data_IF_401662579609
#
_entry.id   IF_401662579609
#
_cell.length_a   1.000
_cell.length_b   1.000
_cell.length_c   1.000
_cell.angle_alpha   90.00
_cell.angle_beta   90.00
_cell.angle_gamma   90.00
#
_symmetry.space_group_name_H-M   'P 1'
#
loop_
_entity.id
_entity.type
_entity.pdbx_description
1 polymer ?
#
# COMPACT_ATOMS: atom_id res chain seq x y z
N UNK A 1 17.89 5.22 -12.01
CA UNK A 1 18.35 3.80 -11.72
C UNK A 1 17.51 3.74 -10.22
N UNK A 2 17.09 2.34 -9.87
CA UNK A 2 16.14 2.69 -8.98
C UNK A 2 17.08 2.17 -7.39
N UNK A 3 16.63 3.07 -6.67
CA UNK A 3 17.58 3.21 -5.29
C UNK A 3 17.21 2.48 -4.09
N UNK A 4 18.05 1.69 -3.66
CA UNK A 4 17.21 0.48 -2.74
C UNK A 4 17.06 0.66 -1.26
N UNK A 5 17.14 2.30 -0.97
CA UNK A 5 16.57 2.85 0.14
C UNK A 5 14.93 3.49 -0.06
N UNK A 6 14.87 3.33 -1.38
CA UNK A 6 13.67 3.40 -1.84
C UNK A 6 12.27 2.94 -1.26
N UNK A 7 13.03 1.32 -0.84
CA UNK A 7 12.05 0.14 -0.32
C UNK A 7 13.00 -0.02 1.47
N UNK A 8 14.32 0.32 1.23
CA UNK A 8 14.84 -0.34 2.96
C UNK A 8 14.70 0.73 3.92
N UNK A 9 14.62 2.04 3.44
CA UNK A 9 14.21 3.04 4.19
C UNK A 9 12.77 3.10 5.34
N UNK A 10 12.14 2.24 4.61
CA UNK A 10 10.48 2.69 5.28
C UNK A 10 10.46 1.56 6.58
N UNK A 11 9.57 1.69 7.43
CA UNK A 11 9.62 1.78 8.95
C UNK A 11 9.05 0.17 8.82
N UNK A 12 9.00 -0.69 9.76
CA UNK A 12 8.21 -1.58 10.41
C UNK A 12 6.46 -1.21 10.15
N UNK A 13 5.88 -2.65 10.56
CA UNK A 13 4.15 -2.29 10.12
C UNK A 13 3.99 -1.20 11.72
N UNK A 14 4.39 -2.12 12.60
CA UNK A 14 4.29 -1.36 14.17
C UNK A 14 4.64 0.09 14.07
N UNK A 15 5.98 0.38 13.41
CA UNK A 15 6.44 1.64 13.86
C UNK A 15 5.50 3.17 13.21
N UNK A 16 5.14 2.02 11.74
CA UNK A 16 4.62 3.30 11.04
C UNK A 16 3.06 2.98 11.37
N UNK A 17 2.12 2.16 12.45
CA UNK A 17 1.13 2.38 12.90
C UNK A 17 0.81 3.46 13.70
N UNK A 18 2.33 3.75 14.70
CA UNK A 18 2.40 4.39 15.56
C UNK A 18 2.53 5.50 15.05
N UNK A 19 3.58 5.86 14.57
CA UNK A 19 3.83 7.03 13.67
C UNK A 19 2.27 7.91 13.01
N UNK A 20 1.73 6.55 12.24
CA UNK A 20 0.50 7.26 11.53
C UNK A 20 -0.77 7.88 13.15
N UNK A 21 -0.67 7.41 14.11
CA UNK A 21 -1.77 7.20 14.82
C UNK A 21 -1.25 8.71 15.80
N UNK A 22 0.01 8.79 16.27
CA UNK A 22 0.62 10.04 16.65
C UNK A 22 0.35 11.13 15.79
N UNK A 23 0.34 11.13 14.75
CA UNK A 23 0.11 12.47 13.69
C UNK A 23 -1.20 12.55 13.52
N UNK A 24 -2.50 11.69 13.41
CA UNK A 24 -3.63 11.53 13.06
C UNK A 24 -4.53 12.70 14.39
N UNK A 25 -4.03 11.93 15.94
CA UNK A 25 -4.32 12.48 16.84
C UNK A 25 -4.01 14.22 16.84
N UNK A 26 -2.93 14.61 15.86
CA UNK A 26 -1.97 16.07 16.48
C UNK A 26 -3.36 16.59 15.05
N UNK A 27 -4.31 16.45 14.10
CA UNK A 27 -4.36 16.99 12.90
C UNK A 27 -6.23 16.91 13.63
N UNK A 28 -6.63 16.78 14.72
CA UNK A 28 -7.88 16.96 15.04
C UNK A 28 -9.05 16.82 14.40
N UNK A 29 -9.98 17.70 13.85
CA UNK A 29 -11.00 17.17 13.02
C UNK A 29 -10.67 16.71 11.83
N UNK A 30 -9.57 16.58 11.08
CA UNK A 30 -9.11 16.18 10.01
C UNK A 30 -8.25 14.91 10.15
N UNK A 31 -8.57 14.23 11.45
CA UNK A 31 -7.87 12.75 11.76
C UNK A 31 -8.41 12.27 10.72
N UNK A 32 -10.07 12.40 9.99
CA UNK A 32 -10.67 10.91 9.36
C UNK A 32 -10.31 11.20 7.81
N UNK A 33 -8.93 12.08 7.72
CA UNK A 33 -8.79 12.25 6.32
C UNK A 33 -9.60 12.20 4.63
N UNK A 34 -11.10 12.77 5.28
CA UNK A 34 -11.88 13.37 4.38
C UNK A 34 -11.61 13.71 3.12
N UNK A 35 -10.78 14.27 2.99
CA UNK A 35 -10.59 15.15 2.16
C UNK A 35 -9.91 14.61 1.08
N UNK A 36 -8.84 13.16 1.09
CA UNK A 36 -8.48 12.48 0.14
C UNK A 36 -9.44 11.63 -0.17
N UNK A 37 -10.44 11.30 0.33
CA UNK A 37 -11.44 10.83 -0.43
C UNK A 37 -11.84 11.61 -1.64
N UNK A 38 -12.33 12.97 -1.20
CA UNK A 38 -12.64 14.18 -1.95
C UNK A 38 -11.81 13.97 -3.15
N UNK A 39 -10.47 13.93 -3.06
CA UNK A 39 -9.43 13.88 -4.30
C UNK A 39 -9.64 12.64 -4.71
N UNK A 40 -9.47 11.57 -4.31
CA UNK A 40 -9.87 10.19 -5.32
C UNK A 40 -11.06 10.64 -6.27
N UNK A 41 -12.00 10.98 -5.45
CA UNK A 41 -13.21 10.98 -5.98
C UNK A 41 -13.30 12.21 -7.27
N UNK A 42 -13.25 13.24 -7.02
CA UNK A 42 -12.99 14.29 -7.85
C UNK A 42 -11.81 13.73 -9.25
N UNK A 43 -10.57 12.59 -8.94
CA UNK A 43 -10.13 12.12 -9.94
C UNK A 43 -10.47 11.23 -10.51
N UNK A 44 -11.89 10.34 -10.08
CA UNK A 44 -12.42 9.23 -10.46
C UNK A 44 -11.76 7.84 -10.53
N UNK A 45 -11.00 7.78 -9.64
CA UNK A 45 -9.92 6.97 -9.04
C UNK A 45 -10.17 5.74 -7.78
N UNK A 46 -11.27 6.17 -7.21
CA UNK A 46 -11.55 5.36 -6.30
C UNK A 46 -11.71 3.89 -6.22
N UNK A 47 -11.79 2.81 -8.01
CA UNK A 47 -11.87 1.96 -7.84
C UNK A 47 -10.61 1.04 -8.27
N UNK A 48 -9.45 1.56 -8.34
CA UNK A 48 -7.97 1.54 -9.20
C UNK A 48 -7.20 1.87 -8.24
N UNK A 49 -7.59 3.17 -7.64
CA UNK A 49 -6.34 3.50 -6.39
C UNK A 49 -6.73 3.54 -5.11
N UNK A 50 -5.81 3.26 -4.19
CA UNK A 50 -5.77 2.91 -2.62
C UNK A 50 -4.86 3.92 -1.99
N UNK A 51 -5.02 3.91 -0.66
CA UNK A 51 -4.04 4.40 0.26
C UNK A 51 -3.15 3.60 1.11
N UNK A 52 -1.76 3.79 0.88
CA UNK A 52 -1.02 2.29 1.72
C UNK A 52 -0.48 2.95 3.00
N UNK A 53 -0.37 2.09 3.96
CA UNK A 53 0.30 2.51 4.71
C UNK A 53 1.88 2.22 4.57
N UNK A 54 2.95 3.28 4.12
CA UNK A 54 4.53 3.18 4.31
C UNK A 54 5.10 2.05 5.19
N UNK A 55 5.73 0.85 4.63
CA UNK A 55 6.20 -0.38 5.81
C UNK A 55 6.84 -1.10 4.94
N UNK A 56 7.31 -1.67 5.59
CA UNK A 56 8.33 -3.05 5.00
C UNK A 56 8.44 -4.28 5.96
N UNK A 57 8.03 -5.44 5.72
CA UNK A 57 8.05 -6.85 6.10
C UNK A 57 9.80 -7.54 6.52
N UNK A 58 10.56 -6.84 5.39
CA UNK A 58 11.85 -7.49 5.18
C UNK A 58 12.85 -6.71 4.62
N UNK A 59 14.57 -6.53 4.80
CA UNK A 59 14.73 -5.48 3.96
C UNK A 59 15.26 -6.41 2.59
N UNK A 60 15.45 -5.88 1.73
CA UNK A 60 16.44 -6.07 0.45
C UNK A 60 17.55 -6.23 0.22
N UNK A 61 18.58 -6.42 -1.03
CA UNK A 61 19.59 -6.46 -1.21
C UNK A 61 19.57 -5.31 -2.32
N UNK A 62 20.32 -5.33 -2.65
CA UNK A 62 20.91 -4.09 -4.14
C UNK A 62 20.68 -4.83 -5.22
N UNK A 63 20.11 -3.84 -6.17
CA UNK A 63 19.43 -4.41 -7.32
C UNK A 63 18.29 -5.54 -7.10
N UNK A 64 18.06 -5.78 -5.96
CA UNK A 64 16.60 -6.57 -5.86
C UNK A 64 15.22 -5.55 -6.06
N UNK A 65 14.51 -6.13 -5.91
CA UNK A 65 13.11 -5.18 -5.97
C UNK A 65 12.24 -6.23 -4.95
N UNK A 66 10.60 -5.92 -4.51
CA UNK A 66 10.08 -6.51 -4.03
C UNK A 66 8.54 -6.89 -5.13
N UNK A 67 8.88 -8.30 -5.43
CA UNK A 67 7.91 -8.76 -6.91
C UNK A 67 6.41 -9.42 -6.12
N UNK A 68 5.46 -9.42 -6.45
CA UNK A 68 4.51 -10.06 -6.70
C UNK A 68 3.99 -10.68 -7.59
N UNK A 69 3.82 -11.95 -7.00
CA UNK A 69 3.00 -13.13 -7.83
C UNK A 69 2.08 -13.94 -7.93
N UNK A 70 1.12 -14.13 -8.15
CA UNK A 70 -0.25 -14.39 -7.34
C UNK A 70 -0.37 -13.58 -6.21
N UNK A 71 0.09 -14.22 -4.81
CA UNK A 71 -0.42 -13.93 -3.82
C UNK A 71 0.87 -14.10 -2.97
N UNK A 72 2.32 -14.02 -3.37
CA UNK A 72 3.48 -13.79 -2.48
C UNK A 72 3.93 -13.29 -3.29
N UNK A 73 5.03 -11.99 -2.30
CA UNK A 73 5.71 -11.21 -2.63
C UNK A 73 6.74 -11.50 -1.67
N UNK A 74 8.36 -11.34 -2.65
CA UNK A 74 9.41 -11.80 -2.26
C UNK A 74 10.41 -11.25 -2.78
N UNK A 75 11.65 -10.37 -2.81
CA UNK A 75 12.63 -9.96 -3.38
C UNK A 75 12.87 -10.75 -4.36
N UNK A 76 13.37 -9.75 -5.96
CA UNK A 76 13.53 -10.62 -6.69
C UNK A 76 14.72 -9.85 -7.25
N UNK A 77 16.36 -10.14 -7.72
CA UNK A 77 17.23 -9.71 -8.81
C UNK A 77 16.48 -9.43 -9.85
N UNK A 78 16.75 -8.27 -10.14
CA UNK A 78 15.88 -7.32 -11.13
C UNK A 78 17.29 -6.30 -12.22
N UNK A 79 17.06 -7.39 -13.16
CA UNK A 79 17.97 -6.14 -14.33
C UNK A 79 17.75 -4.91 -14.81
N UNK A 80 18.88 -4.42 -15.23
CA UNK A 80 18.33 -2.74 -15.20
C UNK A 80 17.23 -2.28 -16.37
N UNK A 81 16.87 -3.25 -17.43
CA UNK A 81 15.95 -2.94 -18.26
C UNK A 81 14.94 -3.04 -17.80
N UNK A 82 14.63 -4.04 -16.92
CA UNK A 82 13.39 -4.72 -15.95
C UNK A 82 13.07 -6.22 -16.46
N UNK A 83 13.49 -6.60 -17.33
CA UNK A 83 12.95 -7.70 -18.09
C UNK A 83 13.43 -9.12 -17.27
N UNK A 84 12.67 -9.63 -17.27
CA UNK A 84 12.82 -11.08 -16.04
C UNK A 84 11.96 -12.20 -16.30
N UNK A 85 12.68 -13.01 -17.15
CA UNK A 85 12.22 -14.37 -17.79
C UNK A 85 10.99 -14.81 -18.64
N UNK A 86 11.34 -13.38 -19.67
CA UNK A 86 10.64 -13.18 -20.65
C UNK A 86 9.41 -12.11 -20.51
N UNK A 87 8.68 -12.03 -19.44
CA UNK A 87 8.33 -11.38 -18.52
C UNK A 87 8.51 -9.85 -18.42
N UNK A 88 7.44 -9.25 -17.40
CA UNK A 88 8.19 -7.31 -16.90
C UNK A 88 6.64 -7.28 -15.47
N UNK A 89 7.16 -6.33 -15.42
CA UNK A 89 7.30 -5.80 -13.65
C UNK A 89 6.09 -4.65 -14.43
N UNK A 90 5.14 -4.90 -13.43
CA UNK A 90 4.42 -4.00 -13.21
C UNK A 90 4.42 -3.22 -11.59
N UNK A 91 4.45 -1.52 -11.85
CA UNK A 91 4.32 -0.82 -10.65
C UNK A 91 2.94 -1.07 -9.49
N UNK A 92 2.89 -1.22 -8.41
CA UNK A 92 1.63 -1.85 -7.67
C UNK A 92 1.66 -0.58 -6.02
N UNK A 93 3.12 -0.65 -5.91
CA UNK A 93 2.56 0.35 -4.92
C UNK A 93 3.68 1.79 -5.29
N UNK A 94 3.49 2.77 -4.44
CA UNK A 94 3.93 3.94 -5.12
C UNK A 94 4.60 4.80 -3.80
N UNK A 95 5.43 4.96 -2.92
CA UNK A 95 5.61 6.16 -2.13
C UNK A 95 6.30 7.78 -2.65
N UNK A 96 6.25 8.37 -2.07
CA UNK A 96 6.80 9.90 -2.01
C UNK A 96 8.18 10.13 -1.64
N UNK A 97 9.04 9.83 -2.88
CA UNK A 97 10.73 10.38 -2.81
C UNK A 97 11.36 11.26 -3.15
N UNK A 98 12.12 12.29 -2.63
CA UNK A 98 12.72 13.41 -3.41
C UNK A 98 12.03 13.68 -4.45
N UNK A 99 10.69 14.10 -3.74
CA UNK A 99 9.82 14.99 -4.37
C UNK A 99 9.24 14.36 -5.72
N UNK A 100 9.49 13.25 -5.81
CA UNK A 100 8.83 11.82 -7.16
C UNK A 100 8.07 11.25 -6.29
N UNK A 101 6.58 10.61 -6.67
CA UNK A 101 6.14 9.14 -6.68
C UNK A 101 6.78 8.16 -7.60
N UNK A 102 7.26 7.55 -7.06
CA UNK A 102 8.41 6.24 -7.15
C UNK A 102 7.98 5.08 -6.72
N UNK A 103 7.67 3.79 -7.43
CA UNK A 103 7.08 2.23 -7.48
C UNK A 103 8.04 1.63 -6.46
N UNK A 104 7.53 0.86 -5.18
CA UNK A 104 8.52 0.14 -4.55
C UNK A 104 7.88 -1.39 -3.97
N UNK A 105 6.96 -1.58 -4.88
CA UNK A 105 6.58 -3.12 -4.87
C UNK A 105 6.07 -2.84 -6.50
N UNK A 106 5.63 -4.77 -6.98
CA UNK A 106 5.87 -4.79 -7.85
C UNK A 106 5.02 -5.97 -8.51
N UNK A 107 3.91 -5.90 -9.36
CA UNK A 107 3.50 -6.98 -9.73
C UNK A 107 4.32 -7.86 -11.34
N UNK A 108 4.32 -9.11 -10.70
CA UNK A 108 5.05 -10.08 -11.97
C UNK A 108 4.42 -10.42 -13.28
N UNK A 109 3.95 -10.06 -14.29
CA UNK A 109 3.56 -10.70 -15.69
C UNK A 109 3.98 -11.33 -15.96
N UNK A 110 4.00 -12.78 -16.27
CA UNK A 110 4.81 -13.39 -17.19
C UNK A 110 4.24 -13.72 -18.60
N UNK A 111 5.27 -14.31 -19.45
CA UNK A 111 5.08 -14.23 -21.24
C UNK A 111 3.37 -14.89 -20.96
N UNK A 112 2.60 -14.27 -21.68
CA UNK A 112 1.44 -14.04 -22.00
C UNK A 112 0.40 -14.27 -21.00
N UNK A 113 0.72 -13.43 -19.83
CA UNK A 113 -0.12 -13.17 -18.37
C UNK A 113 -0.24 -11.64 -18.71
N UNK A 114 -1.45 -11.14 -18.38
CA UNK A 114 -1.67 -10.00 -17.62
C UNK A 114 -2.71 -10.18 -16.49
N UNK A 115 -2.25 -10.44 -15.29
CA UNK A 115 -2.83 -10.54 -14.09
C UNK A 115 -2.81 -9.42 -13.70
N UNK A 116 -1.81 -8.07 -14.02
CA UNK A 116 -1.30 -6.89 -13.14
C UNK A 116 -1.48 -6.28 -14.25
N UNK A 117 -2.66 -5.15 -14.09
CA UNK A 117 -2.42 -3.76 -14.83
C UNK A 117 -1.69 -2.74 -14.68
N UNK A 118 -1.05 -1.41 -15.51
CA UNK A 118 -1.10 -0.69 -15.18
C UNK A 118 -2.12 0.08 -14.64
N UNK A 119 -1.76 0.80 -13.60
CA UNK A 119 -2.99 2.24 -12.85
C UNK A 119 -2.71 3.59 -13.57
N UNK A 120 -3.39 3.87 -14.66
CA UNK A 120 -2.80 5.53 -14.96
C UNK A 120 -3.44 6.47 -13.98
N UNK A 121 -2.38 7.00 -13.54
CA UNK A 121 -2.70 8.44 -12.50
C UNK A 121 -2.95 10.05 -13.61
N UNK A 122 -4.75 10.23 -13.03
CA UNK A 122 -4.92 11.26 -14.00
C UNK A 122 -3.97 12.62 -13.60
N UNK A 123 -3.76 13.60 -14.52
CA UNK A 123 -2.78 14.25 -14.52
C UNK A 123 -3.35 15.44 -13.39
N UNK A 124 -2.49 15.87 -12.36
CA UNK A 124 -3.02 16.33 -11.15
C UNK A 124 -3.14 15.60 -10.32
N UNK A 125 -3.65 14.40 -10.27
CA UNK A 125 -3.88 13.54 -8.96
C UNK A 125 -2.94 13.56 -7.69
N UNK A 126 -1.70 13.20 -8.17
CA UNK A 126 -0.78 12.89 -7.57
C UNK A 126 0.11 14.28 -7.15
N UNK A 127 -0.11 15.07 -7.81
CA UNK A 127 0.10 16.60 -6.80
C UNK A 127 -0.72 17.21 -5.89
N UNK A 128 -1.68 16.71 -6.39
CA UNK A 128 -3.40 17.23 -5.15
C UNK A 128 -3.29 16.10 -3.98
N UNK A 129 -2.81 14.78 -3.72
CA UNK A 129 -2.18 13.68 -2.83
C UNK A 129 -1.13 14.28 -1.99
N UNK A 130 0.09 14.86 -2.84
CA UNK A 130 1.30 14.97 -2.30
C UNK A 130 0.51 16.37 -1.81
N UNK A 131 0.27 17.22 -1.87
CA UNK A 131 0.28 18.57 -1.77
C UNK A 131 -0.48 18.25 0.24
N UNK A 132 -2.01 17.46 0.20
CA UNK A 132 -2.58 17.19 1.00
C UNK A 132 -1.69 16.28 1.87
N UNK A 133 -1.03 15.66 1.49
CA UNK A 133 0.10 14.80 2.30
C UNK A 133 1.23 15.36 2.95
N UNK A 134 1.86 16.13 2.43
CA UNK A 134 2.07 17.19 2.58
C UNK A 134 2.16 18.20 4.15
N UNK A 135 1.08 19.26 3.87
CA UNK A 135 0.33 19.49 4.71
C UNK A 135 -0.04 19.30 5.92
N UNK A 136 -0.76 17.72 6.02
CA UNK A 136 -0.86 16.70 6.99
C UNK A 136 0.29 16.13 7.68
N UNK A 137 1.52 16.48 7.27
CA UNK A 137 2.69 15.63 7.79
C UNK A 137 2.64 14.75 7.51
N UNK A 138 2.12 13.51 6.28
CA UNK A 138 1.84 12.39 6.20
C UNK A 138 2.72 12.18 4.65
N UNK A 139 3.32 12.54 4.50
CA UNK A 139 3.83 12.70 3.18
C UNK A 139 5.44 11.02 3.22
N UNK A 140 5.49 10.92 4.63
CA UNK A 140 6.48 9.54 4.47
C UNK A 140 5.59 8.52 5.52
N UNK A 141 4.42 8.75 5.46
CA UNK A 141 3.94 7.89 6.30
C UNK A 141 2.73 6.95 5.31
N UNK A 142 2.05 7.86 4.18
CA UNK A 142 1.46 7.28 3.69
C UNK A 142 1.80 6.61 2.16
N UNK A 143 1.47 6.68 1.32
CA UNK A 143 1.93 6.10 -0.22
C UNK A 143 0.08 5.95 -0.96
N UNK A 144 0.37 5.41 -2.12
CA UNK A 144 -0.78 4.83 -3.17
C UNK A 144 -0.73 3.74 -3.61
N UNK A 145 -1.29 2.66 -3.50
CA UNK A 145 -1.31 1.51 -3.98
C UNK A 145 -2.44 1.34 -5.03
N UNK A 146 -2.30 0.00 -6.23
CA UNK A 146 -3.14 -0.05 -7.39
C UNK A 146 -4.09 -1.07 -6.00
N UNK A 147 -5.39 -0.72 -6.55
CA UNK A 147 -6.22 -2.19 -5.96
C UNK A 147 -7.29 -2.54 -7.01
N UNK A 148 -7.73 -3.76 -6.76
CA UNK A 148 -8.42 -4.49 -7.81
C UNK A 148 -9.61 -4.96 -7.13
N UNK A 149 -10.22 -6.25 -7.55
CA UNK A 149 -11.35 -6.63 -7.12
C UNK A 149 -11.24 -8.01 -5.80
N UNK A 150 -10.06 -8.25 -5.77
CA UNK A 150 -9.20 -8.81 -4.16
C UNK A 150 -9.22 -7.88 -3.56
N UNK A 151 -9.02 -7.11 -3.26
CA UNK A 151 -8.86 -6.11 -2.43
C UNK A 151 -10.29 -5.58 -1.93
N UNK A 152 -11.63 -5.46 -2.83
CA UNK A 152 -12.92 -5.55 -2.40
C UNK A 152 -13.29 -7.00 -1.26
N UNK A 153 -12.53 -8.09 -1.12
CA UNK A 153 -13.15 -8.93 -0.33
C UNK A 153 -12.53 -9.04 1.05
N UNK A 154 -11.29 -7.95 0.97
CA UNK A 154 -10.65 -7.88 1.81
C UNK A 154 -9.39 -8.99 2.78
N UNK A 155 -8.44 -8.37 2.76
CA UNK A 155 -6.97 -9.49 2.73
C UNK A 155 -6.34 -9.45 3.54
N UNK A 156 -5.52 -10.30 4.60
CA UNK A 156 -4.96 -10.20 5.60
C UNK A 156 -3.53 -10.40 5.25
N UNK A 157 -2.71 -10.03 5.10
CA UNK A 157 -0.98 -9.95 5.14
C UNK A 157 -0.88 -10.63 6.54
N UNK A 158 0.48 -11.18 5.89
CA UNK A 158 1.04 -12.35 6.56
C UNK A 158 2.98 -12.15 6.04
N UNK A 159 3.95 -12.22 7.37
CA UNK A 159 4.93 -12.59 6.42
C UNK A 159 6.10 -13.56 7.34
N UNK A 160 6.91 -14.25 6.22
CA UNK A 160 7.76 -15.50 6.79
C UNK A 160 9.39 -15.19 6.48
N UNK A 161 10.33 -14.88 7.18
CA UNK A 161 11.48 -14.64 6.25
C UNK A 161 11.56 -13.41 5.20
N UNK A 162 12.11 -13.26 4.50
CA UNK A 162 12.03 -12.95 3.20
C UNK A 162 10.72 -13.30 2.35
N UNK A 163 9.35 -13.58 2.80
CA UNK A 163 8.49 -13.94 1.96
C UNK A 163 6.88 -13.62 2.78
N UNK A 164 6.55 -12.57 2.05
CA UNK A 164 5.18 -11.76 2.39
C UNK A 164 4.06 -12.31 1.51
N UNK A 165 3.07 -12.39 2.13
CA UNK A 165 2.05 -13.19 1.21
C UNK A 165 0.13 -12.98 1.50
N UNK A 166 -0.76 -12.77 0.93
CA UNK A 166 -1.82 -12.37 1.25
C UNK A 166 -2.87 -13.55 1.55
N UNK A 167 -3.61 -13.41 2.38
CA UNK A 167 -4.46 -14.79 2.22
C UNK A 167 -5.60 -13.82 2.38
N UNK A 168 -6.86 -14.54 1.67
CA UNK A 168 -8.25 -14.00 1.44
C UNK A 168 -9.08 -14.23 3.47
N UNK A 169 -9.92 -13.43 3.87
CA UNK A 169 -10.29 -12.92 5.38
C UNK A 169 -11.72 -14.36 5.30
N UNK A 170 -11.47 -14.90 6.37
CA UNK A 170 -12.84 -15.65 6.49
C UNK A 170 -13.91 -15.18 6.94
N UNK A 171 -13.49 -14.02 6.94
CA UNK A 171 -15.06 -13.29 7.55
C UNK A 171 -14.62 -11.58 7.98
N UNK A 172 -15.57 -10.95 8.35
CA UNK A 172 -15.69 -9.64 8.35
C UNK A 172 -14.85 -9.11 9.96
N UNK A 173 -14.67 -9.84 10.49
CA UNK A 173 -14.16 -10.54 11.94
C UNK A 173 -12.48 -9.97 11.33
N UNK A 174 -12.33 -11.03 10.53
CA UNK A 174 -10.79 -11.00 10.34
C UNK A 174 -10.29 -9.43 10.24
N UNK A 175 -11.01 -8.59 9.60
CA UNK A 175 -10.84 -7.52 9.32
C UNK A 175 -10.69 -6.03 10.35
N UNK A 176 -11.56 -6.38 11.77
CA UNK A 176 -12.04 -5.74 12.39
C UNK A 176 -10.42 -5.60 13.42
N UNK A 177 -9.86 -4.72 13.06
CA UNK A 177 -8.42 -4.37 13.77
C UNK A 177 -8.93 -4.55 15.43
N UNK A 178 -10.04 -3.79 15.82
CA UNK A 178 -10.60 -3.82 17.08
C UNK A 178 -10.97 -4.95 18.06
N UNK A 179 -10.96 -6.12 17.27
CA UNK A 179 -11.17 -7.20 17.59
C UNK A 179 -10.24 -8.93 17.45
N UNK A 180 -9.35 -8.16 16.46
CA UNK A 180 -8.26 -8.80 16.65
C UNK A 180 -7.04 -8.34 16.66
N UNK A 181 -6.56 -8.30 17.45
CA UNK A 181 -5.10 -7.47 18.30
C UNK A 181 -3.67 -7.52 17.39
N UNK A 182 -3.61 -8.71 16.99
CA UNK A 182 -2.25 -9.31 15.92
C UNK A 182 -3.04 -8.66 14.61
N UNK A 183 -4.28 -7.44 14.15
CA UNK A 183 -3.76 -7.30 12.98
C UNK A 183 -3.80 -5.44 13.30
N UNK A 184 -3.00 -5.02 11.86
CA UNK A 184 -2.84 -3.94 12.30
C UNK A 184 -3.39 -2.90 10.16
N UNK A 185 -4.05 -2.08 9.93
CA UNK A 185 -4.21 -1.33 9.25
C UNK A 185 -3.07 -1.30 8.13
N UNK A 186 -3.22 -1.44 6.89
CA UNK A 186 -2.29 -1.46 5.83
C UNK A 186 -2.67 -0.51 4.64
N UNK A 187 -3.90 -1.33 4.25
CA UNK A 187 -4.33 -0.85 2.99
C UNK A 187 -5.87 -0.12 3.10
N UNK A 188 -6.03 0.70 2.29
CA UNK A 188 -7.35 1.74 2.28
C UNK A 188 -7.98 1.47 0.86
N UNK A 189 -9.30 1.66 0.74
CA UNK A 189 -9.91 1.94 -0.24
C UNK A 189 -11.43 2.72 -0.28
N UNK A 190 -11.77 3.66 -1.27
CA UNK A 190 -12.55 4.62 -1.16
C UNK A 190 -13.85 4.44 -1.92
N UNK A 191 -15.10 3.27 -1.13
CA UNK A 191 -16.48 2.89 -1.87
C UNK A 191 -17.22 4.02 -1.84
N UNK A 192 -17.93 4.39 -3.10
CA UNK A 192 -18.86 5.14 -3.32
C UNK A 192 -20.43 4.61 -2.90
N UNK A 193 -20.80 4.00 -2.07
CA UNK A 193 -21.85 3.49 -1.81
C UNK A 193 -22.38 3.10 -0.20
N UNK A 194 -21.70 3.76 0.64
CA UNK A 194 -22.28 4.30 1.54
C UNK A 194 -21.75 6.03 2.32
N UNK A 195 -22.60 6.74 1.88
CA UNK A 195 -22.56 7.93 3.14
C UNK A 195 -23.16 7.88 4.64
N UNK A 196 -21.84 8.61 5.51
CA UNK A 196 -22.46 9.12 6.33
C UNK A 196 -23.06 8.35 7.85
N UNK A 197 -22.44 7.94 8.81
CA UNK A 197 -22.12 8.16 9.97
C UNK A 197 -21.24 7.15 10.40
N UNK A 198 -20.30 6.94 9.99
CA UNK A 198 -19.59 5.68 10.37
C UNK A 198 -17.81 4.93 9.30
N UNK A 199 -17.85 6.36 8.71
CA UNK A 199 -17.08 6.52 7.53
C UNK A 199 -15.37 6.41 7.89
N UNK A 200 -14.89 5.56 8.62
CA UNK A 200 -13.34 5.16 8.27
C UNK A 200 -13.06 4.67 7.50
N UNK A 201 -12.25 5.05 6.36
CA UNK A 201 -11.09 4.54 5.64
C UNK A 201 -11.72 3.29 5.78
N UNK A 202 -12.52 2.47 4.25
CA UNK A 202 -12.72 0.99 4.00
C UNK A 202 -11.58 -0.10 3.82
N UNK A 203 -11.15 -0.43 5.37
CA UNK A 203 -9.75 -1.32 5.16
C UNK A 203 -9.78 -2.31 4.77
N UNK A 204 -8.84 -2.03 2.87
CA UNK A 204 -8.96 -3.31 2.10
C UNK A 204 -7.67 -4.44 2.22
N UNK A 205 -6.62 -4.04 3.32
CA UNK A 205 -6.02 -5.02 3.51
C UNK A 205 -5.95 -5.08 5.43
N UNK A 206 -5.35 -6.07 6.06
CA UNK A 206 -5.36 -5.52 7.32
C UNK A 206 -3.73 -6.08 6.97
N UNK A 207 -2.64 -6.11 7.93
CA UNK A 207 -1.26 -7.04 7.99
C UNK A 207 -0.97 -7.12 9.38
N UNK A 208 -0.89 -8.37 9.68
CA UNK A 208 -0.53 -9.60 11.03
C UNK A 208 0.95 -8.92 10.98
N UNK A 209 1.09 -8.63 12.84
CA UNK A 209 1.65 -7.75 13.29
C UNK A 209 2.62 -9.31 13.99
N UNK A 210 3.72 -9.24 13.27
CA UNK A 210 4.27 -10.32 13.63
C UNK A 210 4.80 -10.37 15.17
N UNK A 211 4.43 -11.20 16.51
CA UNK A 211 4.94 -11.09 17.27
C UNK A 211 6.57 -11.30 17.51
N UNK A 212 7.42 -10.63 17.98
CA UNK A 212 8.40 -10.24 18.26
C UNK A 212 9.27 -12.10 17.98
N UNK A 213 9.97 -12.27 17.49
CA UNK A 213 10.96 -13.86 17.70
C UNK A 213 12.07 -13.05 18.53
N UNK A 214 11.80 -13.68 19.57
CA UNK A 214 12.75 -13.51 20.73
C UNK A 214 13.58 -14.75 20.11
#
# INVERSE_FOLDING_TARGET
MWHIDVFNSLSTLSESNKILSERLATLGDRADLAELRDIFECFGVTKSVGLALLHKHFSIEEGERVVEFGHVSTPWPVPPDGKMAGGYLVPRSWRFWEDKLVPYEFGFNHPGQEDYDDVPMPDGFVERVRSFLAETGLLDVLGICSIGDDETIGRIEKNRGRVNFTVPASGTEDLNVNLTPTHSPSVWSFDCKSGLNDATIKLARACWVCPKHY
#
